data_IF_426006736664
#
_entry.id   IF_426006736664
#
_cell.length_a   1.000
_cell.length_b   1.000
_cell.length_c   1.000
_cell.angle_alpha   90.00
_cell.angle_beta   90.00
_cell.angle_gamma   90.00
#
_symmetry.space_group_name_H-M   'P 1'
#
loop_
_entity.id
_entity.type
_entity.pdbx_description
1 polymer ?
#
# COMPACT_ATOMS: atom_id res chain seq x y z
N UNK A 1 -3.43 -10.26 -19.10
CA UNK A 1 -3.20 -9.17 -17.27
C UNK A 1 -3.69 -7.44 -18.21
N UNK A 2 -3.95 -6.79 -17.38
CA UNK A 2 -4.69 -5.62 -18.59
C UNK A 2 -3.95 -4.48 -17.79
N UNK A 3 -3.18 -4.17 -18.65
CA UNK A 3 -2.19 -2.55 -17.77
C UNK A 3 -2.48 -0.93 -18.11
N UNK A 4 -4.40 -1.35 -18.34
CA UNK A 4 -5.19 0.03 -18.19
C UNK A 4 -5.04 1.31 -17.07
N UNK A 5 -4.81 0.27 -16.15
CA UNK A 5 -4.70 1.02 -14.72
C UNK A 5 -3.65 0.50 -14.10
N UNK A 6 -2.45 0.33 -14.78
CA UNK A 6 -1.10 0.21 -14.23
C UNK A 6 -0.04 1.30 -15.07
N UNK A 7 0.86 1.69 -13.99
CA UNK A 7 2.37 2.34 -14.24
C UNK A 7 3.21 1.35 -14.11
N UNK A 8 4.10 0.87 -14.56
CA UNK A 8 5.66 0.28 -14.42
C UNK A 8 6.34 1.04 -15.00
N UNK A 9 7.28 1.48 -14.05
CA UNK A 9 8.63 2.30 -14.29
C UNK A 9 9.95 1.76 -14.08
N UNK A 10 10.98 1.47 -14.32
CA UNK A 10 12.30 0.77 -14.07
C UNK A 10 13.34 1.57 -14.10
N UNK A 11 14.06 1.81 -13.18
CA UNK A 11 15.45 2.09 -13.28
C UNK A 11 16.60 1.55 -13.43
N UNK A 12 17.76 1.59 -14.05
CA UNK A 12 18.36 0.95 -13.61
C UNK A 12 19.63 1.46 -13.38
N UNK A 13 20.77 1.24 -11.97
CA UNK A 13 21.96 1.89 -12.02
C UNK A 13 23.03 0.86 -13.06
N UNK A 14 23.89 2.07 -13.68
CA UNK A 14 24.96 1.68 -14.45
C UNK A 14 26.06 1.62 -13.56
N UNK A 15 26.07 1.67 -12.61
CA UNK A 15 27.39 1.15 -11.78
C UNK A 15 26.95 0.29 -10.81
N UNK A 16 25.99 0.20 -10.28
CA UNK A 16 25.43 -0.53 -9.33
C UNK A 16 24.53 -1.58 -9.48
N UNK A 17 24.59 -2.87 -9.88
CA UNK A 17 22.99 -3.30 -10.73
C UNK A 17 22.37 -3.75 -9.73
N UNK A 18 22.51 -3.97 -8.69
CA UNK A 18 21.73 -3.89 -7.02
C UNK A 18 20.95 -3.07 -7.01
N UNK A 19 21.62 -1.10 -7.13
CA UNK A 19 20.60 -0.40 -7.12
C UNK A 19 19.84 0.11 -7.94
N UNK A 20 19.43 -1.44 -8.88
CA UNK A 20 18.02 -1.05 -9.84
C UNK A 20 16.89 -1.34 -9.20
N UNK A 21 16.05 -0.89 -10.10
CA UNK A 21 14.50 -0.70 -9.07
C UNK A 21 13.23 -0.98 -9.82
N UNK A 22 12.41 -1.23 -9.50
CA UNK A 22 11.28 -1.25 -10.36
C UNK A 22 9.99 -0.24 -9.49
N UNK A 23 9.39 0.28 -10.00
CA UNK A 23 7.95 0.85 -9.43
C UNK A 23 6.63 0.58 -10.54
N UNK A 24 5.81 -0.21 -9.43
CA UNK A 24 4.74 -0.17 -9.99
C UNK A 24 3.51 0.21 -9.30
N UNK A 25 2.45 0.83 -9.96
CA UNK A 25 1.43 2.11 -9.16
C UNK A 25 0.34 1.55 -9.95
N UNK A 26 -0.68 0.64 -8.92
CA UNK A 26 -2.18 0.45 -9.54
C UNK A 26 -3.38 0.43 -8.87
N UNK A 27 -4.01 0.98 -9.48
CA UNK A 27 -5.48 0.63 -9.47
C UNK A 27 -6.47 0.07 -10.09
N UNK A 28 -8.02 0.31 -10.15
CA UNK A 28 -9.02 -0.62 -10.43
C UNK A 28 -9.96 0.75 -10.40
N UNK A 29 -10.91 0.02 -11.58
CA UNK A 29 -12.23 0.85 -11.76
C UNK A 29 -13.47 -0.10 -11.74
N UNK A 30 -14.65 0.72 -12.82
CA UNK A 30 -15.52 0.04 -12.67
C UNK A 30 -15.35 -1.25 -13.89
N UNK A 31 -14.28 -1.41 -14.34
CA UNK A 31 -14.20 -2.57 -15.58
C UNK A 31 -12.85 -3.30 -15.21
N UNK A 32 -12.25 -3.12 -14.07
CA UNK A 32 -10.87 -3.68 -13.66
C UNK A 32 -11.05 -4.02 -11.95
N UNK A 33 -10.92 -5.03 -11.66
CA UNK A 33 -11.45 -5.64 -10.56
C UNK A 33 -10.06 -4.87 -9.38
N UNK A 34 -10.38 -4.76 -8.01
CA UNK A 34 -9.89 -4.57 -7.12
C UNK A 34 -8.81 -5.26 -6.41
N UNK A 35 -10.00 -7.02 -6.47
CA UNK A 35 -8.81 -7.84 -5.52
C UNK A 35 -9.81 -8.98 -6.37
N UNK A 36 -9.06 -10.00 -6.40
CA UNK A 36 -9.69 -11.23 -6.72
C UNK A 36 -9.62 -12.63 -5.50
N UNK A 37 -10.30 -12.89 -5.17
CA UNK A 37 -10.62 -13.65 -3.84
C UNK A 37 -11.37 -15.21 -3.79
N UNK A 38 -10.59 -16.59 -3.52
CA UNK A 38 -11.26 -17.74 -3.25
C UNK A 38 -10.89 -18.23 -2.04
N UNK A 39 -11.93 -18.78 -2.20
CA UNK A 39 -11.97 -19.91 -0.59
C UNK A 39 -10.51 -20.30 0.51
N UNK A 40 -9.57 -20.46 -0.33
CA UNK A 40 -8.22 -20.39 -0.07
C UNK A 40 -7.15 -19.63 -0.22
N UNK A 41 -7.67 -18.40 -1.38
CA UNK A 41 -6.64 -17.21 -1.28
C UNK A 41 -6.97 -16.12 -1.29
N UNK A 42 -6.20 -14.82 -1.26
CA UNK A 42 -6.25 -13.35 -1.21
C UNK A 42 -7.50 -13.11 0.02
N UNK A 43 -7.21 -14.23 1.18
CA UNK A 43 -8.24 -13.80 1.71
C UNK A 43 -8.56 -12.71 2.58
N UNK A 44 -7.58 -11.32 2.64
CA UNK A 44 -7.65 -10.02 2.77
C UNK A 44 -6.99 -9.23 2.18
N UNK A 45 -7.07 -9.39 0.81
CA UNK A 45 -6.74 -8.62 -0.38
C UNK A 45 -7.99 -7.08 -0.23
N UNK A 46 -8.78 -6.75 0.01
CA UNK A 46 -9.63 -5.98 -0.33
C UNK A 46 -8.98 -4.96 -0.89
N UNK A 47 -7.89 -4.11 -0.54
CA UNK A 47 -7.36 -2.93 -0.35
C UNK A 47 -5.94 -3.11 -1.00
N UNK A 48 -6.00 -3.99 -1.68
CA UNK A 48 -4.41 -4.18 -2.62
C UNK A 48 -4.16 -3.59 -4.04
N UNK A 49 -5.35 -2.90 -4.35
CA UNK A 49 -5.42 -1.90 -5.04
C UNK A 49 -5.80 -0.83 -5.22
N UNK A 50 -5.82 -0.35 -4.28
CA UNK A 50 -6.48 1.23 -3.58
C UNK A 50 -5.62 2.27 -3.55
N UNK A 51 -4.73 2.15 -4.78
CA UNK A 51 -4.16 3.43 -5.36
C UNK A 51 -2.03 2.92 -4.73
N UNK A 52 -2.16 1.17 -4.65
CA UNK A 52 -1.30 0.68 -4.72
C UNK A 52 -0.08 0.93 -5.33
N UNK A 53 1.07 1.52 -4.50
CA UNK A 53 2.62 2.06 -5.14
C UNK A 53 3.92 0.91 -4.35
N UNK A 54 3.93 0.12 -5.04
CA UNK A 54 5.45 -0.62 -4.75
C UNK A 54 6.39 -0.01 -5.32
N UNK A 55 7.33 -0.12 -4.53
CA UNK A 55 9.21 -0.20 -4.60
C UNK A 55 9.91 -1.24 -4.90
N UNK A 56 9.98 -2.22 -5.78
CA UNK A 56 11.04 -3.35 -5.89
C UNK A 56 12.11 -3.46 -6.18
N UNK A 57 13.34 -3.19 -4.94
CA UNK A 57 14.87 -3.34 -5.54
C UNK A 57 15.00 -4.96 -6.17
N UNK A 58 16.03 -4.31 -6.81
CA UNK A 58 16.88 -5.35 -6.99
C UNK A 58 17.13 -6.66 -6.91
N UNK A 59 18.01 -6.06 -5.72
CA UNK A 59 18.65 -6.66 -4.35
C UNK A 59 17.14 -7.50 -4.03
N UNK A 60 16.87 -9.09 -4.29
CA UNK A 60 15.13 -9.38 -3.41
C UNK A 60 15.63 -9.49 -2.18
N UNK A 61 16.87 -9.48 -1.49
CA UNK A 61 16.83 -9.55 -0.12
C UNK A 61 16.15 -8.42 0.52
N UNK A 62 16.18 -7.12 -0.03
CA UNK A 62 15.74 -6.19 0.32
C UNK A 62 14.36 -5.83 -0.13
N UNK A 63 13.66 -6.77 -0.06
CA UNK A 63 12.23 -6.78 -0.38
C UNK A 63 11.80 -6.18 0.85
N UNK A 64 10.67 -5.33 0.80
CA UNK A 64 9.70 -4.70 1.89
C UNK A 64 8.67 -6.19 2.45
N UNK A 65 8.03 -7.07 1.45
CA UNK A 65 6.71 -7.73 2.10
C UNK A 65 7.20 -8.77 2.36
N UNK A 66 6.52 -9.69 3.53
CA UNK A 66 6.60 -10.92 4.10
C UNK A 66 4.87 -11.05 4.12
N UNK A 67 4.68 -12.52 4.33
CA UNK A 67 3.36 -12.62 4.34
C UNK A 67 2.96 -12.62 6.35
N UNK A 68 4.12 -13.56 6.65
CA UNK A 68 3.70 -13.75 8.06
C UNK A 68 3.96 -12.46 9.12
N UNK A 69 3.11 -11.79 10.00
CA UNK A 69 2.50 -10.65 10.41
C UNK A 69 2.43 -9.25 9.38
N UNK A 70 2.14 -9.50 7.87
CA UNK A 70 1.62 -8.74 7.37
C UNK A 70 0.40 -7.78 7.59
N UNK A 71 0.46 -6.33 7.63
CA UNK A 71 -1.02 -5.50 8.06
C UNK A 71 -1.58 -5.61 6.09
N UNK A 72 -2.56 -6.51 6.18
CA UNK A 72 -3.44 -6.34 5.07
C UNK A 72 -4.06 -5.14 4.33
N UNK A 73 -3.92 -4.21 5.57
CA UNK A 73 -4.41 -3.06 5.41
C UNK A 73 -3.46 -1.71 5.16
N UNK A 74 -2.39 -2.04 5.24
CA UNK A 74 -1.15 -1.38 5.13
C UNK A 74 -0.07 -1.60 3.74
N UNK A 75 -0.76 -1.81 2.90
CA UNK A 75 -0.20 -1.84 1.09
C UNK A 75 0.81 -0.77 0.91
N UNK A 76 1.92 -0.63 0.58
CA UNK A 76 2.25 0.94 0.33
C UNK A 76 1.80 1.71 -0.40
N UNK A 77 1.69 2.87 -0.24
CA UNK A 77 0.99 3.81 -1.28
C UNK A 77 0.01 3.58 -1.30
N UNK A 78 -1.25 2.68 -0.48
CA UNK A 78 -2.26 2.72 -0.24
C UNK A 78 -2.83 3.26 0.32
N UNK A 79 -4.68 4.34 0.01
CA UNK A 79 -4.94 5.05 1.01
C UNK A 79 -6.02 3.81 1.55
N UNK A 80 -6.51 3.66 2.86
CA UNK A 80 -7.19 2.21 3.34
C UNK A 80 -7.70 2.89 4.79
N UNK A 81 -8.90 1.98 4.90
CA UNK A 81 -9.68 1.96 6.38
C UNK A 81 -8.71 0.93 6.86
N UNK A 82 -8.19 1.28 8.41
CA UNK A 82 -7.40 0.15 9.12
C UNK A 82 -8.42 -1.07 9.94
N UNK A 83 -8.66 -1.79 8.98
CA UNK A 83 -9.56 -3.12 9.66
C UNK A 83 -8.89 -3.95 10.09
N UNK A 84 -9.24 -4.31 11.52
CA UNK A 84 -8.29 -5.83 12.12
C UNK A 84 -9.17 -6.99 10.83
N UNK A 85 -8.31 -7.74 10.90
CA UNK A 85 -8.08 -9.00 10.25
C UNK A 85 -9.74 -9.78 10.13
N UNK A 86 -10.29 -9.85 10.83
CA UNK A 86 -11.91 -10.47 10.83
C UNK A 86 -12.94 -9.65 10.59
N UNK A 87 -13.03 -8.29 10.11
CA UNK A 87 -13.25 -7.51 9.68
C UNK A 87 -12.81 -6.95 8.17
N UNK A 88 -11.77 -7.89 8.01
CA UNK A 88 -11.14 -7.41 6.38
C UNK A 88 -11.13 -7.97 5.71
N UNK A 89 -11.95 -9.73 6.01
CA UNK A 89 -12.17 -10.69 5.57
C UNK A 89 -12.95 -10.97 4.91
N UNK A 90 -12.76 -11.93 3.80
CA UNK A 90 -13.45 -12.12 2.69
C UNK A 90 -14.96 -12.64 2.73
N UNK A 91 -15.75 -11.88 2.31
CA UNK A 91 -17.22 -12.71 2.74
C UNK A 91 -17.28 -13.45 1.00
N UNK A 92 -17.58 -14.08 0.80
CA UNK A 92 -17.40 -15.28 -0.29
C UNK A 92 -19.39 -15.12 -0.52
N UNK A 93 -19.37 -15.01 -1.76
CA UNK A 93 -20.81 -15.15 -2.00
C UNK A 93 -20.83 -16.00 -3.57
N UNK A 94 -21.47 -16.92 -4.06
CA UNK A 94 -21.46 -17.68 -4.97
C UNK A 94 -22.86 -16.52 -5.82
N UNK A 95 -22.21 -15.90 -7.14
CA UNK A 95 -23.25 -15.29 -7.83
C UNK A 95 -23.69 -16.62 -8.83
N UNK A 96 -25.12 -16.18 -9.50
CA UNK A 96 -25.38 -17.31 -10.34
C UNK A 96 -24.37 -16.83 -11.85
N UNK A 97 -23.71 -17.92 -12.46
CA UNK A 97 -22.90 -18.41 -13.14
C UNK A 97 -21.70 -17.75 -13.43
N UNK A 98 -21.40 -17.87 -11.51
CA UNK A 98 -19.77 -17.60 -11.09
C UNK A 98 -19.44 -19.06 -10.37
N UNK A 99 -18.28 -18.92 -9.80
CA UNK A 99 -18.08 -19.78 -9.40
C UNK A 99 -17.95 -18.88 -7.24
N UNK A 100 -17.68 -19.84 -6.72
CA UNK A 100 -17.13 -19.01 -5.07
C UNK A 100 -16.10 -18.13 -5.39
N UNK A 101 -16.00 -17.20 -5.38
CA UNK A 101 -15.06 -15.87 -6.06
C UNK A 101 -15.56 -14.48 -5.32
N UNK A 102 -14.77 -13.54 -5.44
CA UNK A 102 -15.02 -12.43 -5.43
C UNK A 102 -14.16 -11.31 -6.12
N UNK A 103 -15.16 -10.47 -6.52
CA UNK A 103 -13.94 -9.64 -7.77
C UNK A 103 -14.48 -8.49 -7.70
N UNK A 104 -14.07 -7.27 -6.47
CA UNK A 104 -14.87 -6.81 -6.60
C UNK A 104 -14.85 -4.89 -7.70
N UNK A 105 -15.19 -4.72 -8.07
CA UNK A 105 -15.09 -3.17 -9.12
C UNK A 105 -15.48 -1.75 -8.89
N UNK A 106 -15.12 -0.86 -8.94
CA UNK A 106 -15.41 0.37 -8.15
C UNK A 106 -16.61 0.57 -9.14
N UNK A 107 -17.50 1.57 -8.74
CA UNK A 107 -18.58 2.58 -9.80
C UNK A 107 -17.40 3.51 -9.98
N UNK A 108 -16.27 3.74 -9.92
CA UNK A 108 -15.63 5.00 -10.48
C UNK A 108 -14.95 4.28 -11.80
N UNK A 109 -14.43 5.32 -13.11
CA UNK A 109 -14.61 5.22 -14.09
C UNK A 109 -12.90 5.47 -14.61
N UNK A 110 -12.42 6.37 -13.48
CA UNK A 110 -11.02 7.17 -13.66
C UNK A 110 -10.23 6.71 -12.93
N UNK A 111 -9.72 5.36 -13.67
CA UNK A 111 -7.86 5.05 -12.84
C UNK A 111 -7.25 4.37 -14.25
N UNK A 112 -6.04 4.85 -13.90
CA UNK A 112 -5.04 5.04 -15.26
C UNK A 112 -3.92 5.02 -15.26
N UNK A 113 -3.36 5.17 -16.39
CA UNK A 113 -1.53 5.35 -16.06
C UNK A 113 -1.38 5.93 -17.22
N UNK A 114 -0.46 6.39 -18.09
CA UNK A 114 0.47 6.95 -19.20
C UNK A 114 2.16 7.42 -18.64
N UNK A 115 2.54 7.56 -20.29
CA UNK A 115 3.86 7.24 -19.74
C UNK A 115 4.30 8.60 -20.88
N UNK A 116 5.20 9.12 -20.52
CA UNK A 116 6.05 10.22 -20.97
C UNK A 116 7.62 9.84 -21.67
N UNK A 117 7.61 8.77 -22.65
CA UNK A 117 8.93 8.12 -23.45
C UNK A 117 9.28 7.29 -21.94
N UNK A 118 10.12 7.09 -22.23
CA UNK A 118 10.95 5.98 -21.46
C UNK A 118 11.03 6.15 -20.08
N UNK A 119 11.13 7.04 -19.62
CA UNK A 119 11.55 8.02 -18.33
C UNK A 119 10.76 8.71 -17.20
N UNK A 120 9.35 8.40 -17.28
CA UNK A 120 8.39 9.14 -16.93
C UNK A 120 7.36 8.64 -17.20
N UNK A 121 6.57 8.02 -15.83
CA UNK A 121 4.95 7.67 -15.84
C UNK A 121 4.26 8.94 -15.05
N UNK A 122 2.92 8.39 -15.38
CA UNK A 122 1.86 9.37 -14.60
C UNK A 122 0.78 8.20 -14.15
N UNK A 123 0.29 7.96 -13.10
CA UNK A 123 -1.18 6.80 -12.62
C UNK A 123 -1.44 8.05 -12.07
N UNK A 124 -3.20 7.68 -11.83
CA UNK A 124 -3.99 8.16 -11.10
C UNK A 124 -5.13 7.36 -10.98
N UNK A 125 -5.70 7.74 -9.66
CA UNK A 125 -7.14 6.51 -9.44
C UNK A 125 -8.21 7.93 -8.72
N UNK A 126 -9.30 7.97 -8.63
CA UNK A 126 -10.64 7.50 -8.03
C UNK A 126 -11.02 6.68 -7.10
N UNK A 127 -10.49 6.87 -6.25
CA UNK A 127 -11.09 5.66 -5.43
C UNK A 127 -12.34 5.64 -4.36
N UNK A 128 -13.29 4.66 -4.37
CA UNK A 128 -14.10 4.82 -3.73
C UNK A 128 -14.91 3.56 -3.02
N UNK A 129 -14.50 3.21 -1.95
CA UNK A 129 -15.13 1.88 -1.06
C UNK A 129 -16.30 0.96 -1.41
N UNK A 130 -16.50 -0.01 -1.26
CA UNK A 130 -17.17 -0.88 -1.99
C UNK A 130 -18.25 -0.81 -1.16
N UNK A 131 -20.12 -0.97 -2.03
CA UNK A 131 -21.02 -0.73 -0.92
C UNK A 131 -21.42 -2.52 0.04
N UNK A 132 -20.54 -3.52 -1.11
CA UNK A 132 -20.77 -4.67 0.39
C UNK A 132 -20.30 -5.02 1.58
N UNK A 133 -19.11 -4.07 1.71
CA UNK A 133 -17.84 -3.96 2.86
C UNK A 133 -18.88 -2.33 3.42
N UNK A 134 -19.60 -2.12 3.17
CA UNK A 134 -20.54 -0.53 3.92
C UNK A 134 -19.76 0.85 3.77
N UNK A 135 -18.70 0.98 2.68
CA UNK A 135 -17.76 1.75 2.02
C UNK A 135 -17.83 2.80 1.15
N UNK A 136 -19.44 2.86 0.95
CA UNK A 136 -19.60 3.79 -0.32
C UNK A 136 -19.29 5.17 0.34
N UNK A 137 -19.08 5.55 1.49
CA UNK A 137 -18.67 7.01 2.01
C UNK A 137 -16.97 7.06 2.03
N UNK A 138 -16.33 6.05 2.24
CA UNK A 138 -14.83 5.88 1.60
C UNK A 138 -14.78 6.66 0.14
N UNK A 139 -13.63 7.42 -0.05
CA UNK A 139 -13.70 7.85 -1.34
C UNK A 139 -11.74 9.18 -0.97
N UNK A 140 -11.40 8.60 -2.09
CA UNK A 140 -10.23 9.79 -2.32
C UNK A 140 -9.49 9.70 -3.71
N UNK A 141 -8.80 10.72 -4.67
CA UNK A 141 -8.27 11.03 -5.35
C UNK A 141 -6.67 10.95 -5.25
N UNK A 142 -6.22 9.81 -5.94
CA UNK A 142 -4.58 9.94 -5.36
C UNK A 142 -3.80 9.95 -7.13
N UNK A 143 -2.84 10.37 -7.07
CA UNK A 143 -1.70 10.58 -8.05
C UNK A 143 -0.37 9.94 -8.13
N UNK A 144 -0.07 9.45 -8.81
CA UNK A 144 1.61 9.23 -8.47
C UNK A 144 2.29 9.74 -10.14
N UNK A 145 3.05 10.46 -9.56
CA UNK A 145 4.19 11.27 -10.66
C UNK A 145 5.34 9.94 -10.52
N UNK A 146 5.97 9.15 -11.79
CA UNK A 146 7.43 8.88 -11.47
C UNK A 146 8.00 9.12 -12.56
N UNK A 147 9.14 9.58 -12.37
CA UNK A 147 9.97 10.28 -13.25
C UNK A 147 11.53 9.84 -12.59
N UNK A 148 12.69 9.27 -13.57
CA UNK A 148 13.82 9.23 -12.96
C UNK A 148 14.05 8.86 -11.44
N UNK A 149 14.85 8.52 -10.75
CA UNK A 149 15.12 8.09 -9.29
C UNK A 149 13.57 9.25 -7.59
N UNK A 150 13.02 9.58 -8.50
CA UNK A 150 11.64 10.46 -7.90
C UNK A 150 10.42 9.59 -7.79
N UNK A 151 9.55 9.73 -7.06
CA UNK A 151 8.16 9.45 -6.95
C UNK A 151 7.23 10.39 -6.22
N UNK A 152 6.94 11.51 -7.04
CA UNK A 152 5.66 12.66 -6.45
C UNK A 152 4.49 11.49 -6.07
N UNK A 153 4.12 11.58 -5.16
CA UNK A 153 2.67 11.46 -4.49
C UNK A 153 1.29 12.35 -3.97
N UNK A 154 0.28 12.27 -4.16
CA UNK A 154 -0.27 13.38 -4.12
C UNK A 154 -1.66 12.57 -3.87
N UNK A 155 -2.05 12.97 -2.86
CA UNK A 155 -3.55 12.41 -2.35
C UNK A 155 -4.39 13.89 -1.93
N UNK A 156 -5.83 13.63 -2.41
CA UNK A 156 -6.85 14.61 -2.16
C UNK A 156 -8.14 14.29 -1.81
N UNK A 157 -9.65 14.79 -1.20
CA UNK A 157 -10.77 14.88 -1.15
C UNK A 157 -10.73 13.36 -0.87
N UNK A 158 -9.85 12.99 0.39
CA UNK A 158 -10.23 11.94 1.19
C UNK A 158 -11.13 12.00 2.01
N UNK A 159 -12.24 11.08 2.08
CA UNK A 159 -12.89 10.97 3.20
C UNK A 159 -13.65 10.16 3.83
N UNK A 160 -14.39 9.98 4.42
CA UNK A 160 -15.20 8.48 5.15
C UNK A 160 -15.72 8.76 6.35
N UNK A 161 -16.76 8.31 6.73
CA UNK A 161 -17.97 8.39 7.50
C UNK A 161 -17.54 7.19 8.59
N UNK A 162 -16.61 6.34 8.43
CA UNK A 162 -16.20 5.07 9.48
C UNK A 162 -15.48 6.07 10.56
N UNK A 163 -16.26 6.04 12.19
CA UNK A 163 -16.03 6.54 13.58
C UNK A 163 -15.18 5.65 14.57
N UNK A 164 -14.83 4.25 13.65
CA UNK A 164 -14.65 3.40 14.44
C UNK A 164 -13.25 3.14 14.26
N UNK A 165 -12.50 3.41 12.97
CA UNK A 165 -11.45 2.80 12.28
C UNK A 165 -10.99 4.43 11.88
N UNK A 166 -9.06 4.45 11.28
CA UNK A 166 -8.85 5.12 11.09
C UNK A 166 -8.44 5.22 9.56
N UNK A 167 -8.61 6.29 8.69
CA UNK A 167 -8.19 6.11 7.28
C UNK A 167 -6.78 6.70 7.39
N UNK A 168 -6.23 5.66 6.70
CA UNK A 168 -4.59 6.07 6.62
C UNK A 168 -4.14 5.84 5.38
N UNK A 169 -2.73 6.36 4.58
CA UNK A 169 -2.19 5.83 3.89
C UNK A 169 -0.53 5.85 3.92
N UNK A 170 -0.39 4.60 3.78
CA UNK A 170 0.30 4.18 4.03
C UNK A 170 1.47 4.52 3.00
N UNK A 171 3.03 4.92 3.82
CA UNK A 171 4.66 5.34 3.10
C UNK A 171 4.76 4.00 2.99
N UNK A 172 5.03 3.12 3.58
CA UNK A 172 5.87 1.86 3.81
C UNK A 172 5.42 1.46 4.78
N UNK A 173 5.29 -0.30 4.80
CA UNK A 173 5.41 -1.37 5.37
C UNK A 173 6.51 -2.10 5.04
N UNK A 174 7.19 -2.42 5.84
CA UNK A 174 8.74 -3.32 5.57
C UNK A 174 8.95 -4.34 6.36
N UNK A 175 9.41 -5.65 6.19
CA UNK A 175 9.44 -6.40 7.70
C UNK A 175 11.19 -6.00 7.98
N UNK A 176 11.54 -6.31 9.08
CA UNK A 176 12.78 -6.07 9.70
C UNK A 176 13.46 -7.36 10.37
N UNK A 177 13.23 -8.75 9.77
CA UNK A 177 13.52 -9.72 10.83
C UNK A 177 14.08 -9.63 11.05
N UNK A 178 15.86 -9.11 11.07
CA UNK A 178 17.22 -9.20 11.55
C UNK A 178 17.00 -8.12 12.20
N UNK A 179 16.13 -6.96 12.37
CA UNK A 179 16.70 -5.86 13.04
C UNK A 179 16.97 -4.31 11.87
N UNK A 180 16.76 -4.29 11.34
CA UNK A 180 17.31 -3.63 10.28
C UNK A 180 17.19 -2.28 10.73
N UNK A 181 17.91 -1.40 10.24
CA UNK A 181 17.78 0.01 10.68
C UNK A 181 16.98 0.67 9.57
N UNK A 182 15.87 1.82 10.29
CA UNK A 182 15.36 2.49 9.78
C UNK A 182 15.48 3.62 9.86
N UNK A 183 15.50 5.03 9.07
CA UNK A 183 16.37 5.97 9.93
C UNK A 183 14.93 7.17 9.44
N UNK A 184 14.84 7.63 10.93
CA UNK A 184 13.90 8.78 10.85
C UNK A 184 14.08 10.21 11.10
N UNK A 185 14.32 11.30 10.23
CA UNK A 185 14.77 12.62 10.55
C UNK A 185 16.72 12.07 10.86
N UNK A 186 17.12 11.69 10.66
CA UNK A 186 18.27 11.42 10.31
C UNK A 186 18.83 10.42 11.77
N UNK A 187 17.82 9.60 12.64
CA UNK A 187 18.01 9.11 14.04
C UNK A 187 17.67 7.86 13.55
N UNK A 188 18.97 6.55 13.97
CA UNK A 188 18.68 5.11 13.42
C UNK A 188 17.80 4.62 14.20
N UNK A 189 17.09 4.01 13.74
CA UNK A 189 15.97 3.48 14.52
C UNK A 189 15.87 1.36 13.99
N UNK A 190 15.87 1.07 15.56
CA UNK A 190 15.86 -0.63 15.30
C UNK A 190 15.33 -1.05 16.33
N UNK A 191 14.86 -0.37 17.34
CA UNK A 191 13.84 -1.12 18.62
C UNK A 191 12.80 -1.31 18.69
N UNK A 192 12.58 -2.45 19.15
CA UNK A 192 11.62 -2.93 19.06
C UNK A 192 10.41 -2.33 20.37
N UNK A 193 9.07 -1.77 19.94
CA UNK A 193 8.17 -1.00 20.96
C UNK A 193 8.00 0.45 20.38
N UNK A 194 9.16 1.07 19.69
CA UNK A 194 9.13 2.44 19.06
C UNK A 194 7.60 2.69 18.42
N UNK A 195 7.14 3.72 18.77
CA UNK A 195 5.98 4.46 18.23
C UNK A 195 6.04 5.80 18.00
N UNK A 196 6.25 6.41 17.15
CA UNK A 196 6.29 8.38 16.82
C UNK A 196 5.31 8.66 15.92
N UNK A 197 5.04 9.73 16.79
CA UNK A 197 3.73 10.85 16.28
C UNK A 197 4.51 12.09 15.72
N UNK A 198 4.37 12.42 14.48
CA UNK A 198 5.28 13.73 13.91
C UNK A 198 4.74 14.62 13.11
N UNK A 199 4.97 15.46 13.66
CA UNK A 199 3.91 16.70 13.96
C UNK A 199 4.35 17.55 12.39
N UNK A 200 6.04 17.97 12.57
CA UNK A 200 6.56 18.75 11.24
C UNK A 200 7.23 17.87 10.04
N UNK A 201 8.32 18.71 9.16
CA UNK A 201 8.37 17.95 8.04
C UNK A 201 9.10 17.08 8.30
N UNK A 202 8.86 15.59 7.74
CA UNK A 202 9.33 14.35 8.01
C UNK A 202 9.79 13.40 7.24
N UNK A 203 11.14 12.84 7.59
CA UNK A 203 12.30 12.27 6.48
C UNK A 203 12.25 10.87 6.90
N UNK A 204 12.07 9.63 6.34
CA UNK A 204 12.21 8.63 6.29
C UNK A 204 13.52 7.70 5.24
N UNK A 205 14.19 6.82 5.95
CA UNK A 205 15.13 5.88 4.86
C UNK A 205 14.61 4.57 5.28
N UNK A 206 14.05 3.60 4.34
CA UNK A 206 13.82 2.39 5.13
C UNK A 206 14.56 1.55 4.51
N UNK A 207 14.96 0.10 5.28
CA UNK A 207 15.99 -0.68 5.03
C UNK A 207 16.76 -1.23 2.99
N UNK A 208 15.68 -1.19 2.58
CA UNK A 208 15.80 -1.01 0.70
C UNK A 208 16.51 0.35 0.43
N UNK A 209 16.79 1.22 1.21
CA UNK A 209 17.28 2.70 1.40
C UNK A 209 16.50 3.46 0.33
N UNK A 210 14.94 3.23 0.13
CA UNK A 210 14.08 4.23 -0.27
C UNK A 210 14.09 5.37 0.59
N UNK A 211 13.93 6.83 0.02
CA UNK A 211 14.00 7.99 0.59
C UNK A 211 12.42 8.80 0.69
N UNK A 212 11.84 9.17 1.82
CA UNK A 212 10.36 9.67 2.03
C UNK A 212 10.67 11.02 2.52
N UNK A 213 10.03 11.72 1.82
CA UNK A 213 9.94 13.25 2.29
C UNK A 213 8.56 13.81 2.10
N UNK A 214 7.84 14.10 3.63
CA UNK A 214 6.58 14.66 3.91
C UNK A 214 6.92 16.06 4.26
N UNK A 215 6.21 17.20 3.51
CA UNK A 215 5.98 18.51 4.11
C UNK A 215 5.03 17.97 5.67
N UNK A 216 5.62 19.49 6.49
CA UNK A 216 5.34 19.65 7.70
C UNK A 216 3.16 19.88 7.22
N UNK A 217 2.52 19.93 8.09
CA UNK A 217 0.85 19.88 8.39
C UNK A 217 0.50 18.53 7.76
N UNK A 218 1.12 17.42 7.79
CA UNK A 218 0.94 16.30 7.73
C UNK A 218 1.02 15.57 9.53
N UNK A 219 0.08 14.53 9.43
CA UNK A 219 -0.32 13.38 10.55
C UNK A 219 0.67 12.16 10.16
N UNK A 220 1.89 12.07 10.61
CA UNK A 220 2.20 11.10 10.38
C UNK A 220 2.62 9.98 11.57
N UNK A 221 2.68 8.70 11.42
CA UNK A 221 2.99 8.04 12.71
C UNK A 221 4.12 7.00 12.24
N UNK A 222 5.05 6.73 12.79
CA UNK A 222 6.12 5.58 12.69
C UNK A 222 5.81 4.42 13.96
N UNK A 223 5.82 3.15 13.52
CA UNK A 223 5.88 2.44 14.42
C UNK A 223 7.22 1.01 13.55
N UNK A 224 8.16 0.75 15.08
CA UNK A 224 8.94 -0.34 14.52
C UNK A 224 8.80 -1.58 15.67
N UNK A 225 7.88 -2.19 15.56
CA UNK A 225 7.05 -3.73 16.39
C UNK A 225 6.98 -5.13 15.70
N UNK A 226 6.73 -5.79 16.66
CA UNK A 226 5.74 -7.18 16.09
C UNK A 226 4.35 -6.89 15.49
N UNK A 227 4.07 -7.21 14.43
CA UNK A 227 2.42 -7.06 13.74
C UNK A 227 1.91 -8.51 13.96
N UNK A 228 1.30 -8.94 14.63
CA UNK A 228 0.15 -10.21 14.52
C UNK A 228 -0.67 -9.80 13.58
N UNK A 229 -1.03 -10.96 12.60
CA UNK A 229 -1.95 -11.35 11.40
C UNK A 229 -2.54 -12.23 11.42
N UNK A 230 -2.98 -12.89 10.05
CA UNK A 230 -3.21 -14.35 9.59
C UNK A 230 -2.61 -14.32 8.17
N UNK A 231 -2.45 -15.45 8.15
CA UNK A 231 -1.87 -15.82 6.56
C UNK A 231 -3.17 -15.91 5.62
N UNK A 232 -2.61 -15.66 4.20
CA UNK A 232 -3.83 -15.32 3.16
C UNK A 232 -4.71 -16.48 2.86
N UNK A 233 -4.20 -17.39 3.10
CA UNK A 233 -4.84 -18.67 2.42
C UNK A 233 -5.76 -19.12 3.60
N UNK A 234 -5.23 -19.67 4.55
CA UNK A 234 -6.34 -20.17 5.72
C UNK A 234 -6.38 -19.65 6.89
N UNK A 235 -6.00 -18.47 6.74
CA UNK A 235 -6.41 -17.26 8.02
C UNK A 235 -5.94 -17.66 9.80
N UNK A 236 -4.75 -18.69 9.12
CA UNK A 236 -4.05 -19.12 10.61
C UNK A 236 -3.01 -17.81 11.21
N UNK A 237 -2.84 -17.53 12.41
CA UNK A 237 -2.71 -16.49 13.00
C UNK A 237 -0.89 -16.50 12.29
N UNK A 238 -0.38 -15.51 12.00
CA UNK A 238 1.01 -15.27 12.06
C UNK A 238 1.60 -13.70 12.73
N UNK A 239 3.13 -13.79 12.61
CA UNK A 239 3.50 -13.39 13.46
C UNK A 239 4.75 -12.29 12.57
N UNK A 240 5.05 -11.23 12.46
CA UNK A 240 6.26 -10.63 12.18
C UNK A 240 6.99 -9.33 12.47
N UNK A 241 8.17 -9.04 12.52
CA UNK A 241 8.85 -8.30 13.02
C UNK A 241 8.67 -6.41 11.89
N UNK A 242 7.92 -5.45 12.12
CA UNK A 242 8.00 -4.68 10.39
C UNK A 242 8.21 -3.29 11.01
N UNK A 243 9.12 -2.13 10.74
CA UNK A 243 8.45 -1.20 10.35
C UNK A 243 7.82 -0.35 9.52
N UNK A 244 6.63 0.18 10.16
CA UNK A 244 5.83 0.82 9.17
C UNK A 244 5.68 2.60 9.55
N UNK A 245 5.60 3.40 8.51
CA UNK A 245 5.40 4.77 8.27
C UNK A 245 3.72 5.17 7.90
N UNK A 246 2.92 5.66 8.66
CA UNK A 246 1.71 6.08 7.76
C UNK A 246 0.98 7.49 7.93
N UNK A 247 0.27 8.09 7.00
CA UNK A 247 -0.32 9.62 7.22
C UNK A 247 -1.67 9.32 7.69
N UNK A 248 -1.77 9.80 8.44
CA UNK A 248 -3.13 9.54 8.68
C UNK A 248 -3.91 11.05 8.01
N UNK A 249 -5.06 10.53 7.37
CA UNK A 249 -6.23 11.04 6.66
C UNK A 249 -7.21 11.35 7.69
N UNK A 250 -8.04 12.47 8.16
CA UNK A 250 -9.54 12.52 8.52
C UNK A 250 -10.05 11.63 8.73
#
# INVERSE_FOLDING_TARGET
>A
MNYASMAVQRGRSAVLADKSWLVIARGFSRYLVGNETYEANNLYGRYLQYGHVAIEPADYSLRAFSHDGWNWSRYPGTTAIQLPNDQLIATLHQLPGAGIEEMLLSTETYSGATTLGDESSLFAVKLHGHAKYQQQSFRARKSCFIFANRIIALGSAIDNRDTEHHTETTLFQHKVPAGEVVEVNGEAINSIGTHLSLQGETRFKDPAGNRYFIPAGQQVRFSYDNQASNHEDDGTPTQGLFATAVNRSR
#
